data_IF_694325537737
#
_entry.id   IF_694325537737
#
_cell.length_a   1.000
_cell.length_b   1.000
_cell.length_c   1.000
_cell.angle_alpha   90.00
_cell.angle_beta   90.00
_cell.angle_gamma   90.00
#
_symmetry.space_group_name_H-M   'P 1'
#
loop_
_entity.id
_entity.type
_entity.pdbx_description
1 polymer ?
#
# COMPACT_ATOMS: atom_id res chain seq x y z
N UNK A 1 -17.82 -18.79 27.49
CA UNK A 1 -16.79 -18.32 26.21
C UNK A 1 -15.87 -19.22 26.67
N UNK A 2 -16.12 -19.99 25.12
CA UNK A 2 -14.57 -20.90 25.19
C UNK A 2 -13.72 -20.18 25.06
N UNK A 3 -12.13 -20.92 25.51
CA UNK A 3 -11.09 -20.52 25.20
C UNK A 3 -10.57 -19.72 23.95
N UNK A 4 -10.97 -20.25 23.11
CA UNK A 4 -11.11 -20.10 21.40
C UNK A 4 -11.80 -18.81 21.05
N UNK A 5 -12.98 -18.83 21.73
CA UNK A 5 -13.39 -17.27 21.87
C UNK A 5 -13.05 -15.77 22.48
N UNK A 6 -12.00 -16.77 23.86
CA UNK A 6 -11.56 -15.59 24.39
C UNK A 6 -10.38 -15.08 23.95
N UNK A 7 -9.73 -15.66 22.70
CA UNK A 7 -7.94 -15.68 22.10
C UNK A 7 -8.44 -14.78 21.14
N UNK A 8 -9.92 -14.60 20.15
CA UNK A 8 -10.05 -14.30 18.83
C UNK A 8 -10.55 -12.52 19.63
N UNK A 9 -11.46 -12.31 20.76
CA UNK A 9 -11.45 -10.95 20.74
C UNK A 9 -10.26 -10.14 21.55
N UNK A 10 -9.46 -11.13 21.83
CA UNK A 10 -7.97 -10.42 22.48
C UNK A 10 -7.05 -10.14 21.38
N UNK A 11 -7.32 -10.57 20.31
CA UNK A 11 -6.13 -10.23 18.89
C UNK A 11 -6.49 -7.99 18.84
N UNK A 12 -7.99 -8.28 18.61
CA UNK A 12 -8.53 -7.26 18.28
C UNK A 12 -7.78 -5.94 18.66
N UNK A 13 -8.29 -6.34 20.35
CA UNK A 13 -8.23 -4.79 21.72
C UNK A 13 -5.97 -4.84 21.78
N UNK A 14 -5.59 -6.16 21.34
CA UNK A 14 -3.98 -5.47 22.00
C UNK A 14 -3.27 -4.54 21.05
N UNK A 15 -3.33 -4.51 19.43
CA UNK A 15 -2.19 -3.88 18.61
C UNK A 15 -2.46 -2.40 19.54
N UNK A 16 -3.58 -1.64 19.80
CA UNK A 16 -3.59 -0.64 19.97
C UNK A 16 -2.98 -0.26 21.91
N UNK A 17 -2.93 -1.54 22.51
CA UNK A 17 -2.88 -1.69 23.51
C UNK A 17 -1.12 -1.37 23.93
N UNK A 18 -0.34 -2.23 22.80
CA UNK A 18 0.83 -2.08 22.69
C UNK A 18 1.81 -0.77 22.62
N UNK A 19 0.71 0.09 21.78
CA UNK A 19 1.70 1.60 21.20
C UNK A 19 2.54 1.29 20.17
N UNK A 20 2.30 0.08 19.95
CA UNK A 20 3.44 0.30 18.35
C UNK A 20 3.38 1.30 17.61
N UNK A 21 4.21 1.95 16.91
CA UNK A 21 4.01 2.49 15.47
C UNK A 21 4.91 2.66 14.55
N UNK A 22 4.45 2.47 13.04
CA UNK A 22 4.82 1.95 12.08
C UNK A 22 7.08 2.31 12.01
N UNK A 23 6.39 3.88 12.08
CA UNK A 23 8.11 4.87 12.77
C UNK A 23 9.32 4.37 13.27
N UNK A 24 8.44 3.42 14.52
CA UNK A 24 9.29 2.77 15.58
C UNK A 24 9.95 1.79 14.75
N UNK A 25 10.86 1.07 13.78
CA UNK A 25 11.08 -0.11 13.61
C UNK A 25 11.93 -0.92 14.67
N UNK A 26 12.39 -0.14 15.54
CA UNK A 26 13.27 -0.79 17.08
C UNK A 26 12.23 -1.86 17.67
N UNK A 27 11.11 -0.61 18.05
CA UNK A 27 10.09 -1.17 18.83
C UNK A 27 9.44 -2.54 18.49
N UNK A 28 9.36 -2.57 16.60
CA UNK A 28 8.55 -3.16 16.24
C UNK A 28 9.49 -4.45 16.39
N UNK A 29 10.87 -4.40 16.10
CA UNK A 29 11.70 -5.27 15.77
C UNK A 29 11.85 -6.36 17.40
N UNK A 30 11.34 -5.36 18.65
CA UNK A 30 12.10 -5.70 19.60
C UNK A 30 10.47 -6.91 20.24
N UNK A 31 9.44 -6.34 20.08
CA UNK A 31 8.07 -7.39 20.39
C UNK A 31 7.99 -8.45 19.40
N UNK A 32 8.53 -8.71 18.22
CA UNK A 32 8.51 -9.09 17.15
C UNK A 32 9.83 -10.52 17.76
N UNK A 33 10.84 -9.58 18.40
CA UNK A 33 11.94 -10.89 18.99
C UNK A 33 11.62 -11.85 20.48
N UNK A 34 11.14 -10.91 20.70
CA UNK A 34 10.32 -11.05 22.11
C UNK A 34 8.99 -12.30 21.88
N UNK A 35 8.17 -12.05 21.07
CA UNK A 35 7.02 -13.22 20.66
C UNK A 35 7.95 -14.58 20.56
N UNK A 36 9.12 -14.23 19.42
CA UNK A 36 9.44 -15.46 18.83
C UNK A 36 10.17 -16.13 19.92
N UNK A 37 10.92 -15.57 21.05
CA UNK A 37 11.40 -16.02 22.20
C UNK A 37 10.89 -16.69 23.03
N UNK A 38 9.68 -16.61 23.12
CA UNK A 38 8.11 -17.06 24.16
C UNK A 38 7.52 -18.53 23.32
N UNK A 39 7.82 -18.45 22.03
CA UNK A 39 7.77 -19.19 21.08
C UNK A 39 8.40 -20.44 21.40
N UNK A 40 9.56 -20.40 21.07
CA UNK A 40 11.19 -20.90 21.12
C UNK A 40 11.27 -21.76 22.45
N UNK A 41 11.33 -20.18 23.46
CA UNK A 41 11.97 -21.10 24.56
C UNK A 41 11.43 -21.85 25.54
N UNK A 42 11.36 -23.08 25.69
CA UNK A 42 10.43 -23.48 26.80
C UNK A 42 10.73 -22.95 28.08
N UNK A 43 12.04 -23.05 28.51
CA UNK A 43 12.08 -22.66 30.02
C UNK A 43 11.91 -20.87 30.29
N UNK A 44 11.97 -20.18 28.92
CA UNK A 44 11.79 -19.07 29.39
C UNK A 44 10.05 -18.72 29.33
N UNK A 45 9.45 -19.83 28.67
CA UNK A 45 7.86 -20.14 29.33
C UNK A 45 7.44 -20.18 30.28
N UNK A 46 8.08 -21.52 31.02
CA UNK A 46 8.16 -22.09 32.79
C UNK A 46 8.47 -20.84 33.52
N UNK A 47 9.57 -19.64 33.14
CA UNK A 47 9.74 -18.44 33.70
C UNK A 47 8.74 -17.30 34.21
N UNK A 48 8.13 -17.19 32.97
CA UNK A 48 6.99 -16.44 32.99
C UNK A 48 6.10 -16.75 33.57
N UNK A 49 5.69 -18.59 33.54
CA UNK A 49 4.28 -18.71 33.76
C UNK A 49 4.65 -18.93 35.68
N UNK A 50 5.94 -18.93 36.17
CA UNK A 50 6.00 -18.53 37.72
C UNK A 50 6.00 -17.20 38.33
N UNK A 51 6.44 -16.33 37.13
CA UNK A 51 5.96 -14.33 37.37
C UNK A 51 4.54 -14.48 37.78
N UNK A 52 4.06 -15.06 36.83
CA UNK A 52 2.45 -14.57 36.00
C UNK A 52 1.72 -15.20 37.37
N UNK A 53 1.76 -16.03 37.86
CA UNK A 53 1.54 -16.89 39.40
C UNK A 53 1.88 -15.94 40.59
N UNK A 54 2.72 -15.59 40.41
CA UNK A 54 3.34 -14.63 41.74
C UNK A 54 2.62 -13.15 41.84
N UNK A 55 2.40 -12.34 41.35
CA UNK A 55 2.39 -11.39 40.74
C UNK A 55 0.88 -10.98 40.19
N UNK A 56 -0.12 -10.83 40.52
CA UNK A 56 -1.62 -11.09 40.08
C UNK A 56 -1.97 -9.81 39.30
N UNK A 57 -1.10 -8.46 39.16
CA UNK A 57 -1.64 -7.21 38.95
C UNK A 57 -1.02 -7.36 37.85
N UNK A 58 -1.83 -7.34 36.46
CA UNK A 58 -1.07 -7.16 34.64
C UNK A 58 -0.18 -5.99 34.36
N UNK A 59 -0.26 -4.78 35.21
CA UNK A 59 0.65 -3.82 35.09
C UNK A 59 2.08 -4.39 35.88
N UNK A 60 2.00 -5.17 37.14
CA UNK A 60 3.22 -5.12 37.97
C UNK A 60 4.11 -6.51 36.58
N UNK A 61 3.01 -7.23 35.94
CA UNK A 61 3.23 -8.37 35.90
C UNK A 61 4.59 -8.05 34.30
N UNK A 62 4.01 -7.21 33.68
CA UNK A 62 4.63 -6.54 32.34
C UNK A 62 6.10 -6.17 33.10
N UNK A 63 6.47 -5.60 33.97
CA UNK A 63 7.58 -5.19 34.68
C UNK A 63 8.88 -6.19 35.16
N UNK A 64 8.11 -6.85 36.09
CA UNK A 64 8.68 -8.20 36.18
C UNK A 64 8.93 -8.90 35.60
N UNK A 65 8.55 -9.29 34.58
CA UNK A 65 8.46 -10.45 33.48
C UNK A 65 10.22 -9.66 32.60
N UNK A 66 10.09 -8.56 32.20
CA UNK A 66 10.47 -7.51 31.72
C UNK A 66 12.14 -8.15 31.94
N UNK A 67 12.73 -8.31 32.75
CA UNK A 67 13.53 -8.53 33.67
C UNK A 67 14.68 -9.74 32.46
N UNK A 68 13.75 -10.95 31.83
CA UNK A 68 13.52 -11.96 31.41
C UNK A 68 14.55 -11.79 30.15
N UNK A 69 14.34 -10.68 29.30
CA UNK A 69 14.14 -10.24 28.07
C UNK A 69 15.32 -9.00 28.15
N UNK A 70 15.91 -8.49 28.99
CA UNK A 70 16.77 -7.06 28.67
C UNK A 70 17.84 -7.96 28.89
N UNK A 71 19.28 -7.34 28.41
CA UNK A 71 20.46 -7.63 28.31
C UNK A 71 21.27 -7.27 29.92
N UNK A 72 22.20 -8.36 29.71
CA UNK A 72 22.94 -7.70 31.47
C UNK A 72 23.13 -6.65 31.74
N UNK A 73 23.34 -5.56 30.66
CA UNK A 73 23.72 -3.88 31.26
C UNK A 73 22.08 -3.37 31.20
N UNK A 74 21.04 -3.85 31.05
CA UNK A 74 19.50 -3.51 30.94
C UNK A 74 19.25 -2.73 30.04
N UNK A 75 20.66 -2.41 29.32
CA UNK A 75 20.18 -0.98 28.09
C UNK A 75 19.46 -1.32 26.68
N UNK A 76 19.26 -2.63 26.53
CA UNK A 76 18.91 -3.33 25.15
C UNK A 76 17.71 -4.39 25.59
N UNK A 77 16.67 -4.88 24.64
CA UNK A 77 16.30 -6.28 24.64
C UNK A 77 17.06 -7.03 24.00
N UNK A 78 17.12 -8.39 24.53
CA UNK A 78 18.31 -9.21 24.28
C UNK A 78 17.96 -10.08 23.31
N UNK A 79 18.81 -10.23 22.19
CA UNK A 79 17.99 -11.39 20.74
C UNK A 79 17.91 -10.55 19.73
N UNK A 80 17.92 -9.37 19.86
CA UNK A 80 17.31 -8.43 18.55
C UNK A 80 18.84 -8.30 18.06
N UNK A 81 18.72 -9.18 16.75
CA UNK A 81 19.93 -9.09 16.22
C UNK A 81 19.14 -9.12 14.71
N UNK A 82 19.58 -7.97 13.00
CA UNK A 82 19.21 -8.25 12.40
C UNK A 82 19.06 -9.37 11.58
N UNK A 83 19.91 -10.45 11.43
CA UNK A 83 19.43 -11.81 11.30
C UNK A 83 18.48 -12.30 11.53
N UNK A 84 18.13 -12.31 12.78
CA UNK A 84 17.17 -12.98 13.71
C UNK A 84 16.13 -11.81 13.46
N UNK A 85 15.45 -10.67 13.16
CA UNK A 85 14.66 -9.94 12.63
C UNK A 85 14.42 -10.19 10.75
N UNK A 86 15.15 -10.44 10.33
CA UNK A 86 14.91 -10.53 8.88
C UNK A 86 14.79 -11.98 8.63
N UNK A 87 15.07 -13.32 9.34
CA UNK A 87 14.77 -14.39 9.92
C UNK A 87 13.25 -14.98 9.47
N UNK A 88 12.69 -13.48 10.68
CA UNK A 88 10.71 -13.56 11.30
C UNK A 88 10.48 -12.64 10.00
N UNK A 89 10.59 -11.49 9.49
CA UNK A 89 10.34 -11.43 8.27
C UNK A 89 10.40 -12.10 6.83
N UNK A 90 11.13 -12.78 6.90
CA UNK A 90 11.31 -13.88 5.67
C UNK A 90 10.44 -14.95 6.11
N UNK A 91 9.66 -15.25 7.15
CA UNK A 91 8.57 -16.49 7.41
C UNK A 91 7.58 -15.87 7.84
N UNK A 92 7.05 -14.36 7.04
CA UNK A 92 6.47 -14.08 6.49
C UNK A 92 6.27 -13.52 5.02
N UNK A 93 6.80 -13.66 4.23
CA UNK A 93 7.50 -13.82 2.83
C UNK A 93 7.23 -12.05 2.74
N UNK A 94 8.48 -11.08 3.40
CA UNK A 94 8.81 -10.08 3.43
C UNK A 94 10.25 -10.54 3.09
N UNK A 95 10.27 -9.84 1.87
CA UNK A 95 11.76 -10.16 0.89
C UNK A 95 12.56 -8.82 0.70
N UNK A 96 13.73 -8.83 0.68
CA UNK A 96 15.03 -7.66 0.25
C UNK A 96 14.48 -6.34 1.21
N UNK A 97 13.66 -6.16 2.21
CA UNK A 97 13.24 -4.76 2.66
C UNK A 97 14.42 -5.06 4.29
N UNK A 98 15.42 -4.78 4.99
CA UNK A 98 15.93 -4.69 6.14
C UNK A 98 15.49 -3.52 6.56
N UNK A 99 14.49 -3.65 7.79
CA UNK A 99 14.20 -3.00 8.74
C UNK A 99 15.29 -2.74 9.36
N UNK A 100 15.71 -1.01 8.58
CA UNK A 100 17.54 -0.66 9.13
C UNK A 100 17.36 -0.70 10.29
N UNK A 101 17.78 -2.01 11.40
CA UNK A 101 17.89 -2.40 12.81
C UNK A 101 19.75 -2.32 12.49
N UNK A 102 20.24 -1.39 12.61
CA UNK A 102 21.33 -1.15 13.23
C UNK A 102 21.86 -2.10 14.75
N UNK A 103 22.01 -3.32 14.30
CA UNK A 103 21.88 -4.58 15.19
C UNK A 103 21.36 -4.13 17.10
N UNK A 104 20.49 -4.11 16.69
CA UNK A 104 19.62 -3.77 18.39
C UNK A 104 20.29 -2.19 18.69
N UNK A 105 20.45 -1.55 18.46
CA UNK A 105 20.37 -0.02 18.77
C UNK A 105 19.30 0.73 18.79
N UNK A 106 18.55 0.41 18.13
CA UNK A 106 17.12 1.21 18.04
C UNK A 106 16.01 0.66 19.34
N UNK A 107 16.37 -0.29 19.98
CA UNK A 107 15.66 -0.34 21.80
C UNK A 107 16.39 0.29 22.55
N UNK A 108 17.10 1.05 22.39
CA UNK A 108 18.35 1.76 23.44
C UNK A 108 16.89 2.72 24.25
N UNK A 109 16.70 1.97 25.86
CA UNK A 109 15.74 3.12 26.34
C UNK A 109 14.20 3.10 26.44
N UNK A 110 13.70 2.39 25.95
CA UNK A 110 12.77 2.17 25.30
C UNK A 110 12.02 0.78 25.59
N UNK A 111 11.22 0.54 26.77
CA UNK A 111 10.87 -0.81 26.75
C UNK A 111 9.37 -0.90 26.80
N UNK A 112 8.64 0.26 26.39
CA UNK A 112 7.21 0.11 26.90
C UNK A 112 6.27 -0.29 25.76
N UNK A 113 6.83 -1.03 24.26
CA UNK A 113 6.08 -2.15 23.89
C UNK A 113 6.36 -3.29 24.37
N UNK A 114 7.74 -3.35 24.86
CA UNK A 114 7.30 -5.25 25.48
C UNK A 114 6.65 -5.01 26.26
N UNK A 115 6.95 -4.34 27.43
CA UNK A 115 6.01 -4.31 28.82
C UNK A 115 4.57 -4.47 28.58
N UNK A 116 4.24 -3.30 27.69
CA UNK A 116 2.60 -3.50 27.71
C UNK A 116 2.50 -4.76 26.58
N UNK A 117 3.49 -5.47 26.08
CA UNK A 117 2.92 -6.42 24.91
C UNK A 117 3.02 -7.46 26.54
N UNK A 118 3.86 -8.04 27.54
CA UNK A 118 3.82 -8.89 28.68
C UNK A 118 2.27 -8.62 29.67
N UNK A 119 2.41 -6.99 30.16
CA UNK A 119 1.22 -6.72 30.71
C UNK A 119 -0.11 -7.44 30.15
N UNK A 120 -0.11 -7.38 28.75
CA UNK A 120 -1.38 -7.66 28.27
C UNK A 120 -1.66 -9.00 28.25
N UNK A 121 -0.73 -9.70 28.18
CA UNK A 121 -0.56 -11.26 28.10
C UNK A 121 -1.31 -11.63 29.03
N UNK A 122 -2.36 -13.19 28.28
CA UNK A 122 -3.00 -13.58 29.37
C UNK A 122 -2.03 -15.09 29.89
N UNK A 123 -2.46 -15.03 31.09
CA UNK A 123 -1.51 -15.99 31.85
C UNK A 123 -1.73 -17.63 31.40
N UNK A 124 -2.83 -17.74 30.41
CA UNK A 124 -3.28 -18.91 30.10
C UNK A 124 -1.92 -19.10 28.62
N UNK A 125 -1.47 -18.00 27.92
CA UNK A 125 -0.77 -18.36 27.23
C UNK A 125 0.48 -18.38 26.90
N UNK A 126 0.82 -18.50 28.63
CA UNK A 126 2.34 -18.50 29.06
C UNK A 126 2.58 -20.28 30.08
N UNK A 127 1.28 -20.90 30.03
CA UNK A 127 1.25 -22.55 30.64
C UNK A 127 1.87 -23.55 29.54
N UNK A 128 2.72 -24.13 29.79
CA UNK A 128 3.58 -24.92 29.01
C UNK A 128 2.35 -26.71 28.90
N UNK A 129 1.28 -26.67 29.53
CA UNK A 129 -0.06 -27.56 29.28
C UNK A 129 -0.37 -26.96 28.35
N UNK A 130 -0.17 -25.73 27.57
CA UNK A 130 -0.93 -25.28 26.52
C UNK A 130 -0.41 -25.21 25.19
N UNK A 131 1.20 -25.32 25.04
CA UNK A 131 1.89 -24.80 24.26
C UNK A 131 1.60 -24.89 22.89
N UNK A 132 0.51 -25.43 21.75
CA UNK A 132 0.12 -25.61 20.54
C UNK A 132 -0.75 -24.07 21.02
N UNK A 133 -1.53 -24.16 21.55
CA UNK A 133 -2.34 -22.81 21.96
C UNK A 133 -1.59 -21.13 21.92
N UNK A 134 -0.33 -21.69 22.76
CA UNK A 134 0.45 -20.42 22.90
C UNK A 134 0.78 -20.28 21.51
N UNK A 135 1.64 -21.21 20.64
CA UNK A 135 2.31 -21.37 19.48
C UNK A 135 0.91 -19.93 18.42
N UNK A 136 0.05 -20.72 18.64
CA UNK A 136 -1.04 -20.20 17.38
C UNK A 136 -1.18 -18.88 17.99
N UNK A 137 -1.79 -18.68 19.23
CA UNK A 137 -1.42 -17.36 19.45
C UNK A 137 -0.32 -16.13 19.11
N UNK A 138 0.49 -16.79 19.56
CA UNK A 138 1.95 -15.92 18.84
C UNK A 138 1.73 -15.39 17.29
N UNK A 139 1.99 -16.48 16.76
CA UNK A 139 1.30 -16.47 15.29
C UNK A 139 0.35 -15.70 15.04
N UNK A 140 -0.86 -15.24 15.12
CA UNK A 140 -1.39 -14.84 15.04
C UNK A 140 -1.53 -13.15 15.67
N UNK A 141 -0.20 -13.05 16.52
CA UNK A 141 0.09 -11.95 16.84
C UNK A 141 1.48 -11.36 16.14
N UNK A 142 1.91 -11.94 15.66
CA UNK A 142 3.37 -11.88 14.35
C UNK A 142 2.48 -11.06 13.48
N UNK A 143 1.35 -12.14 13.01
CA UNK A 143 0.76 -12.07 11.78
C UNK A 143 0.07 -10.49 11.87
N UNK A 144 -0.07 -10.17 12.72
CA UNK A 144 -1.34 -8.81 13.51
C UNK A 144 0.00 -7.71 13.06
N UNK A 145 1.01 -7.93 14.18
CA UNK A 145 1.98 -7.08 14.38
C UNK A 145 2.40 -6.57 11.72
N UNK A 146 2.47 -7.89 11.71
CA UNK A 146 3.29 -7.65 10.35
C UNK A 146 2.79 -6.91 9.94
N UNK A 147 1.08 -7.05 9.53
CA UNK A 147 0.54 -6.40 8.57
C UNK A 147 0.01 -5.07 8.95
N UNK A 148 0.02 -5.15 10.66
CA UNK A 148 -0.37 -3.15 10.92
C UNK A 148 0.67 -2.30 11.06
N UNK A 149 1.85 -3.30 10.95
CA UNK A 149 3.32 -1.93 11.16
C UNK A 149 4.34 -2.36 9.91
N UNK A 150 4.83 -3.50 10.04
CA UNK A 150 5.35 -4.00 9.20
C UNK A 150 5.55 -3.92 7.94
N UNK A 151 4.67 -4.19 7.09
CA UNK A 151 3.82 -3.69 5.89
C UNK A 151 3.58 -2.38 5.49
N UNK A 152 3.39 -1.59 5.68
CA UNK A 152 2.47 -0.51 5.85
C UNK A 152 4.11 0.47 5.83
N UNK A 153 4.91 0.10 6.61
CA UNK A 153 5.86 0.68 6.97
C UNK A 153 6.99 0.75 5.60
N UNK A 154 6.87 -0.76 4.74
CA UNK A 154 7.13 -0.77 3.76
C UNK A 154 6.50 -0.63 2.43
N UNK A 155 5.78 0.04 2.30
CA UNK A 155 5.02 0.46 1.33
C UNK A 155 5.53 1.80 0.99
N UNK A 156 5.71 2.39 -0.35
CA UNK A 156 6.70 3.45 -0.88
C UNK A 156 5.00 4.38 -0.40
N UNK A 157 5.72 5.92 -0.23
CA UNK A 157 5.01 7.01 0.04
C UNK A 157 4.04 7.06 -0.55
N UNK A 158 3.03 7.83 -0.97
CA UNK A 158 2.01 8.37 -2.26
C UNK A 158 2.87 9.00 -2.69
N UNK A 159 2.08 9.15 -3.96
CA UNK A 159 2.43 10.96 -4.61
C UNK A 159 2.23 11.93 -4.34
N UNK A 160 3.06 12.63 -3.38
CA UNK A 160 2.44 13.79 -3.02
C UNK A 160 2.15 15.33 -3.91
N UNK A 161 1.26 16.07 -4.28
CA UNK A 161 0.87 16.85 -4.82
C UNK A 161 0.21 18.15 -4.21
N UNK A 162 0.85 19.08 -4.66
CA UNK A 162 0.40 20.57 -3.94
C UNK A 162 -0.23 21.27 -5.20
N UNK A 163 -1.57 21.77 -4.73
CA UNK A 163 -2.56 22.30 -5.60
C UNK A 163 -2.99 23.50 -5.22
N UNK A 164 -3.00 24.70 -5.68
CA UNK A 164 -3.06 26.03 -4.83
C UNK A 164 -4.41 26.88 -6.46
N UNK A 165 -5.17 27.32 -5.80
CA UNK A 165 -6.37 28.18 -7.00
C UNK A 165 -5.88 29.21 -8.45
N UNK A 166 -6.21 28.50 -8.68
CA UNK A 166 -5.59 29.02 -10.27
C UNK A 166 -4.23 27.96 -10.67
N UNK A 167 -3.73 27.28 -9.92
CA UNK A 167 -2.69 26.24 -11.20
C UNK A 167 -3.58 25.19 -12.14
N UNK A 168 -3.16 25.65 -12.79
CA UNK A 168 -2.92 24.89 -14.57
C UNK A 168 -3.22 22.66 -14.24
N UNK A 169 -4.01 22.46 -14.92
CA UNK A 169 -4.90 21.14 -14.40
C UNK A 169 -3.99 20.08 -15.12
N UNK A 170 -3.43 20.84 -16.11
CA UNK A 170 -2.26 20.12 -17.09
C UNK A 170 -0.63 19.66 -16.62
N UNK A 171 -0.72 21.28 -15.87
CA UNK A 171 1.03 21.27 -14.76
C UNK A 171 0.50 20.31 -13.88
N UNK A 172 -0.67 20.26 -13.24
CA UNK A 172 -0.70 19.51 -12.02
C UNK A 172 -0.65 17.84 -11.94
N UNK A 173 -1.46 17.45 -13.29
CA UNK A 173 -1.20 15.98 -14.07
C UNK A 173 0.35 15.67 -14.42
N UNK A 174 1.07 16.80 -15.13
CA UNK A 174 2.28 16.36 -15.66
C UNK A 174 3.40 16.53 -14.59
N UNK A 175 3.32 16.96 -13.43
CA UNK A 175 3.92 16.60 -12.18
C UNK A 175 3.64 15.30 -11.10
N UNK A 176 2.36 15.04 -10.95
CA UNK A 176 2.32 13.67 -10.63
C UNK A 176 2.33 12.68 -11.51
N UNK A 177 2.56 12.58 -13.31
CA UNK A 177 2.99 11.65 -14.10
C UNK A 177 4.48 11.77 -14.03
N UNK A 178 5.39 13.15 -13.99
CA UNK A 178 6.44 12.89 -13.64
C UNK A 178 7.03 12.12 -12.20
N UNK A 179 6.69 12.30 -11.17
CA UNK A 179 6.60 11.88 -10.15
C UNK A 179 6.41 10.30 -9.95
N UNK A 180 5.50 9.26 -10.67
CA UNK A 180 5.07 8.26 -11.22
C UNK A 180 6.62 7.97 -11.39
N UNK A 181 6.96 8.70 -13.13
CA UNK A 181 8.17 8.01 -13.84
C UNK A 181 9.71 8.04 -13.18
N UNK A 182 9.79 8.55 -12.07
CA UNK A 182 10.88 8.38 -11.62
C UNK A 182 10.70 7.49 -10.80
N UNK A 183 9.81 6.61 -10.36
CA UNK A 183 9.25 5.65 -9.56
C UNK A 183 9.05 4.01 -10.89
N UNK A 184 9.25 4.57 -11.59
CA UNK A 184 8.67 2.98 -13.05
C UNK A 184 7.57 3.03 -12.35
N UNK A 185 6.37 4.29 -12.04
CA UNK A 185 5.00 3.64 -12.01
C UNK A 185 4.08 4.05 -12.89
N UNK A 186 4.76 5.32 -13.71
CA UNK A 186 3.87 5.98 -14.51
C UNK A 186 2.99 5.66 -15.40
N UNK A 187 3.34 4.08 -16.03
CA UNK A 187 2.29 3.45 -17.10
C UNK A 187 0.73 3.36 -16.06
N UNK A 188 0.67 2.95 -14.63
CA UNK A 188 -0.27 2.27 -14.09
C UNK A 188 -1.22 3.39 -13.62
N UNK A 189 0.11 4.54 -13.13
CA UNK A 189 -0.90 5.75 -12.65
C UNK A 189 -1.47 6.44 -13.74
N UNK A 190 -1.13 6.32 -15.00
CA UNK A 190 -1.87 7.18 -16.23
C UNK A 190 -2.95 6.05 -16.76
N UNK A 191 -2.98 4.89 -16.11
CA UNK A 191 -4.39 4.04 -16.73
C UNK A 191 -5.30 4.29 -15.97
N UNK A 192 -4.98 4.42 -14.23
CA UNK A 192 -5.85 4.88 -13.78
C UNK A 192 -6.32 6.39 -13.74
N UNK A 193 -5.22 7.03 -13.73
CA UNK A 193 -6.12 8.76 -14.19
C UNK A 193 -6.63 9.02 -15.83
N UNK A 194 -7.42 8.30 -16.61
CA UNK A 194 -7.31 8.12 -17.38
C UNK A 194 -9.06 7.08 -16.99
N UNK A 195 -8.77 6.28 -16.23
CA UNK A 195 -9.85 5.39 -15.80
C UNK A 195 -10.78 6.37 -14.92
N UNK A 196 -10.28 6.88 -14.38
CA UNK A 196 -11.21 7.80 -13.06
C UNK A 196 -11.59 9.24 -14.11
N UNK A 197 -10.87 9.63 -15.00
CA UNK A 197 -11.95 10.22 -16.01
C UNK A 197 -12.83 9.74 -16.64
N UNK A 198 -12.85 8.76 -17.34
CA UNK A 198 -13.86 8.13 -18.03
C UNK A 198 -15.13 8.10 -16.81
N UNK A 199 -14.82 7.25 -15.82
CA UNK A 199 -16.10 7.28 -14.82
C UNK A 199 -16.48 8.71 -14.53
N UNK A 200 -16.06 9.05 -13.87
CA UNK A 200 -16.17 10.44 -13.57
C UNK A 200 -17.58 11.23 -14.62
N UNK A 201 -16.86 11.16 -15.98
CA UNK A 201 -17.36 11.70 -16.91
C UNK A 201 -19.05 10.96 -17.45
N UNK A 202 -19.17 9.48 -17.27
CA UNK A 202 -19.78 8.43 -17.71
C UNK A 202 -21.31 8.31 -15.93
N UNK A 203 -20.26 8.59 -15.00
CA UNK A 203 -21.40 7.92 -13.94
C UNK A 203 -22.73 8.48 -13.85
N UNK A 204 -23.03 9.75 -14.48
CA UNK A 204 -24.35 10.19 -14.51
C UNK A 204 -24.98 9.35 -15.61
N UNK A 205 -24.43 8.73 -16.42
CA UNK A 205 -24.95 7.92 -17.82
C UNK A 205 -25.64 6.35 -16.83
N UNK A 206 -24.76 6.06 -16.18
CA UNK A 206 -24.88 4.63 -15.98
C UNK A 206 -23.87 3.70 -16.20
N UNK A 207 -22.96 4.70 -17.03
CA UNK A 207 -22.06 3.39 -17.20
C UNK A 207 -20.80 2.71 -16.85
N UNK A 208 -20.33 2.08 -16.78
CA UNK A 208 -19.26 1.01 -15.72
C UNK A 208 -17.88 1.29 -16.69
N UNK A 209 -17.29 1.90 -16.13
CA UNK A 209 -15.76 1.76 -17.03
C UNK A 209 -15.16 0.89 -16.19
N UNK A 210 -14.65 -0.16 -16.55
CA UNK A 210 -13.66 -1.15 -16.30
C UNK A 210 -12.46 -0.49 -15.60
N UNK A 211 -12.32 -1.34 -14.37
CA UNK A 211 -11.34 -1.29 -13.39
C UNK A 211 -10.14 -2.55 -13.45
N UNK A 212 -8.89 -2.50 -13.95
CA UNK A 212 -8.27 -3.86 -13.63
C UNK A 212 -6.98 -3.47 -12.84
N UNK A 213 -6.28 -4.48 -12.46
CA UNK A 213 -4.97 -4.24 -12.02
C UNK A 213 -3.66 -4.51 -13.03
N UNK A 214 -2.95 -3.43 -13.34
CA UNK A 214 -1.90 -3.22 -14.24
C UNK A 214 -1.07 -4.22 -14.65
N UNK A 215 -1.17 -5.73 -13.32
CA UNK A 215 -0.40 -6.89 -13.46
C UNK A 215 -1.43 -7.58 -14.10
N UNK A 216 -2.27 -7.56 -14.19
CA UNK A 216 -3.30 -9.03 -14.79
C UNK A 216 -3.18 -8.49 -16.02
N UNK A 217 -2.42 -8.31 -17.34
CA UNK A 217 -2.69 -7.91 -18.11
C UNK A 217 -1.96 -9.82 -18.93
N UNK A 218 -1.25 -9.93 -17.85
CA UNK A 218 -0.14 -11.30 -18.11
C UNK A 218 -1.47 -13.00 -18.31
N UNK A 219 -2.40 -12.08 -17.40
CA UNK A 219 -3.44 -13.55 -17.73
C UNK A 219 -4.59 -13.66 -18.31
N UNK A 220 -4.02 -14.04 -19.85
CA UNK A 220 -4.76 -14.42 -20.94
C UNK A 220 -6.18 -14.00 -21.51
N UNK A 221 -6.15 -12.83 -21.18
CA UNK A 221 -7.73 -12.27 -21.18
C UNK A 221 -7.47 -11.31 -22.81
N UNK A 222 -8.01 -11.40 -23.61
CA UNK A 222 -8.15 -10.91 -25.12
C UNK A 222 -8.77 -9.38 -24.86
N UNK A 223 -8.21 -8.65 -24.49
CA UNK A 223 -8.22 -7.28 -23.83
C UNK A 223 -7.86 -6.72 -25.58
N UNK A 224 -8.90 -6.03 -26.16
CA UNK A 224 -8.18 -5.34 -27.02
C UNK A 224 -7.80 -3.77 -27.02
N UNK A 225 -8.39 -3.43 -25.61
CA UNK A 225 -7.80 -2.05 -25.67
C UNK A 225 -8.00 -1.80 -23.80
N UNK A 226 -7.47 -0.66 -23.29
CA UNK A 226 -7.14 -0.47 -21.77
C UNK A 226 -8.54 -0.16 -20.86
N UNK A 227 -9.48 0.58 -22.16
CA UNK A 227 -10.88 0.98 -21.92
C UNK A 227 -11.76 0.88 -23.24
N UNK A 228 -13.02 0.15 -23.02
CA UNK A 228 -13.79 0.42 -24.16
C UNK A 228 -14.82 1.28 -23.77
N UNK A 229 -15.68 2.58 -24.61
CA UNK A 229 -16.50 2.80 -24.39
C UNK A 229 -17.40 3.04 -25.43
N UNK A 230 -18.52 2.62 -25.40
CA UNK A 230 -18.96 2.40 -26.52
C UNK A 230 -18.18 2.27 -28.02
N UNK A 231 -18.32 2.56 -29.04
CA UNK A 231 -17.19 2.27 -29.68
C UNK A 231 -15.97 2.88 -30.34
N UNK A 232 -15.58 3.53 -28.68
CA UNK A 232 -13.87 3.78 -28.74
C UNK A 232 -13.68 2.80 -27.87
N UNK A 233 -11.81 2.67 -28.28
CA UNK A 233 -11.04 2.42 -27.62
C UNK A 233 -9.54 3.07 -27.14
N UNK A 234 -9.78 3.25 -25.59
CA UNK A 234 -9.11 3.93 -25.06
C UNK A 234 -7.28 3.16 -24.96
N UNK A 235 -6.35 3.57 -25.78
CA UNK A 235 -5.01 2.85 -25.13
C UNK A 235 -4.44 3.36 -24.38
N UNK A 236 -3.71 3.29 -23.63
CA UNK A 236 -2.83 4.45 -22.43
C UNK A 236 -1.52 3.53 -22.79
N UNK A 237 -0.50 4.30 -23.21
CA UNK A 237 0.84 3.76 -22.89
C UNK A 237 1.94 5.33 -23.06
N UNK A 238 3.11 4.43 -21.74
CA UNK A 238 4.07 5.56 -21.49
C UNK A 238 5.35 5.23 -22.51
N UNK A 239 4.78 4.41 -23.32
CA UNK A 239 6.31 4.06 -24.19
C UNK A 239 5.40 3.14 -25.47
N UNK A 240 5.26 4.40 -26.91
CA UNK A 240 4.47 3.58 -27.83
C UNK A 240 5.41 2.83 -28.91
N UNK A 241 5.48 1.82 -29.30
CA UNK A 241 6.02 0.34 -29.66
C UNK A 241 5.12 0.49 -31.21
N UNK A 242 6.43 -0.16 -32.23
CA UNK A 242 5.43 -0.75 -33.51
C UNK A 242 4.81 -1.85 -33.28
N UNK A 243 4.96 -2.57 -32.32
CA UNK A 243 3.94 -3.80 -32.10
C UNK A 243 2.38 -2.68 -31.14
N UNK A 244 2.58 -1.97 -30.57
CA UNK A 244 1.31 -1.40 -30.03
C UNK A 244 0.58 -0.64 -30.97
N UNK A 245 1.08 -0.41 -32.08
CA UNK A 245 0.50 0.70 -33.33
C UNK A 245 0.19 -0.46 -34.41
N UNK A 246 0.47 -1.57 -34.70
CA UNK A 246 -0.23 -2.60 -34.96
C UNK A 246 -1.45 -3.08 -34.53
N UNK A 247 -1.58 -2.85 -33.17
CA UNK A 247 -2.87 -3.45 -32.21
C UNK A 247 -3.69 -2.27 -32.46
N UNK A 248 -3.49 -0.95 -32.84
CA UNK A 248 -4.00 0.03 -32.90
C UNK A 248 -4.70 -0.18 -34.01
N UNK A 249 -4.17 -0.24 -35.42
CA UNK A 249 -4.14 -0.30 -36.61
C UNK A 249 -5.35 -2.06 -36.55
N UNK A 250 -4.99 -2.96 -36.04
CA UNK A 250 -6.36 -4.04 -35.99
C UNK A 250 -7.39 -3.50 -35.65
N UNK A 251 -7.84 -2.99 -34.16
CA UNK A 251 -8.54 -2.56 -33.33
C UNK A 251 -9.61 -1.40 -34.41
N UNK A 252 -8.54 -0.54 -35.51
CA UNK A 252 -9.48 1.06 -36.02
C UNK A 252 -10.12 -0.42 -37.50
N UNK A 253 -9.45 -1.39 -38.10
CA UNK A 253 -9.70 -2.02 -38.69
C UNK A 253 -11.10 -3.12 -38.88
N UNK A 254 -11.21 -3.35 -37.28
CA UNK A 254 -12.67 -3.91 -36.63
C UNK A 254 -13.65 -2.97 -36.23
N UNK A 255 -13.34 -1.68 -36.69
CA UNK A 255 -14.10 -0.78 -36.86
C UNK A 255 -14.32 0.46 -35.22
N UNK A 256 -13.42 -0.38 -34.51
CA UNK A 256 -13.05 0.68 -33.39
C UNK A 256 -12.25 2.11 -33.69
N UNK A 257 -12.68 3.22 -32.55
CA UNK A 257 -12.11 4.72 -32.78
C UNK A 257 -11.75 4.92 -31.88
N UNK A 258 -9.72 4.56 -32.30
CA UNK A 258 -8.93 4.52 -31.39
C UNK A 258 -8.03 5.40 -30.60
N UNK A 259 -8.28 5.49 -29.61
CA UNK A 259 -7.95 7.10 -28.84
C UNK A 259 -6.72 6.76 -28.35
N UNK A 260 -5.54 6.96 -28.78
CA UNK A 260 -4.48 6.40 -28.14
C UNK A 260 -3.98 7.85 -27.46
N UNK A 261 -3.44 7.31 -26.02
CA UNK A 261 -3.08 8.50 -24.73
C UNK A 261 -1.82 8.11 -24.22
N UNK A 262 -0.51 9.08 -24.60
CA UNK A 262 0.41 9.37 -24.19
C UNK A 262 0.62 10.33 -23.48
N UNK A 263 1.93 10.31 -22.78
CA UNK A 263 3.04 11.31 -22.33
C UNK A 263 2.36 12.66 -23.26
N UNK A 264 2.45 14.15 -22.56
CA UNK A 264 2.08 14.93 -23.80
C UNK A 264 3.64 15.03 -24.55
N UNK A 265 4.65 15.40 -24.07
CA UNK A 265 5.82 15.46 -24.82
C UNK A 265 5.84 14.34 -25.57
N UNK A 266 5.35 13.04 -25.37
CA UNK A 266 5.75 11.87 -26.70
C UNK A 266 4.53 11.74 -27.83
N UNK A 267 3.82 12.80 -27.37
CA UNK A 267 2.49 12.99 -28.80
C UNK A 267 2.57 13.24 -30.01
N UNK A 268 3.67 13.75 -30.68
CA UNK A 268 4.43 14.26 -31.76
C UNK A 268 5.16 13.18 -32.37
N UNK A 269 5.72 12.68 -31.52
CA UNK A 269 6.85 11.20 -31.60
C UNK A 269 5.55 9.91 -32.10
N UNK A 270 4.62 10.13 -31.48
CA UNK A 270 3.84 8.95 -31.93
C UNK A 270 3.23 9.18 -33.01
N UNK A 271 2.70 10.42 -33.15
CA UNK A 271 1.80 10.58 -34.54
C UNK A 271 2.64 10.22 -35.59
N UNK A 272 4.26 10.46 -35.53
CA UNK A 272 4.91 9.95 -36.74
C UNK A 272 4.94 9.06 -36.86
N UNK A 273 4.68 7.69 -35.87
CA UNK A 273 4.65 6.66 -35.64
C UNK A 273 3.90 5.37 -36.61
N UNK A 274 3.10 6.35 -36.27
CA UNK A 274 1.38 6.22 -37.44
C UNK A 274 1.88 6.02 -38.70
N UNK A 275 0.91 5.18 -39.82
CA UNK A 275 1.38 5.82 -41.13
C UNK A 275 0.08 6.38 -41.15
N UNK A 276 0.16 6.61 -42.90
CA UNK A 276 -0.68 7.92 -42.96
C UNK A 276 -2.27 6.92 -43.36
N UNK A 277 -2.55 5.94 -44.01
CA UNK A 277 -3.92 5.68 -43.98
C UNK A 277 -4.05 5.11 -42.58
N UNK A 278 -3.53 4.53 -41.27
CA UNK A 278 -4.21 4.23 -40.54
C UNK A 278 -4.56 5.70 -39.51
N UNK A 279 -4.70 6.85 -39.75
CA UNK A 279 -4.72 7.80 -39.16
C UNK A 279 -6.33 8.39 -39.01
N UNK A 280 -7.30 8.20 -39.86
CA UNK A 280 -8.74 8.03 -40.12
C UNK A 280 -9.53 7.87 -38.90
N UNK A 281 -8.84 6.47 -38.08
CA UNK A 281 -9.93 6.24 -37.06
C UNK A 281 -8.85 5.99 -35.58
N UNK A 282 -7.50 6.36 -35.88
CA UNK A 282 -6.86 6.17 -35.05
C UNK A 282 -5.99 8.05 -34.51
N UNK A 283 -6.74 8.65 -33.09
CA UNK A 283 -6.27 9.89 -33.02
C UNK A 283 -5.10 9.67 -31.16
N UNK A 284 -4.37 10.22 -31.67
CA UNK A 284 -3.32 10.24 -30.57
C UNK A 284 -3.43 12.05 -29.73
N UNK A 285 -3.46 11.65 -28.22
CA UNK A 285 -3.71 12.49 -27.74
C UNK A 285 -2.85 12.64 -26.41
N UNK A 286 -2.69 13.76 -25.40
CA UNK A 286 -1.97 13.23 -24.80
C UNK A 286 -2.76 13.15 -23.23
N UNK A 287 -2.06 12.59 -22.35
CA UNK A 287 -2.84 12.21 -21.02
C UNK A 287 -2.90 13.90 -20.26
N UNK A 288 -1.97 14.31 -19.79
CA UNK A 288 -2.24 15.79 -19.27
C UNK A 288 -2.92 16.56 -19.63
N UNK A 289 -3.24 16.87 -21.43
CA UNK A 289 -4.75 17.11 -21.74
C UNK A 289 -5.61 16.39 -21.66
N UNK A 290 -6.18 15.36 -22.21
CA UNK A 290 -7.02 14.43 -22.36
C UNK A 290 -7.53 14.49 -20.78
N UNK A 291 -6.79 14.04 -19.66
CA UNK A 291 -7.74 14.59 -18.42
C UNK A 291 -7.86 15.86 -18.14
N UNK A 292 -6.36 16.89 -17.88
CA UNK A 292 -6.83 18.66 -17.61
C UNK A 292 -7.88 19.23 -18.30
N UNK A 293 -8.01 19.22 -19.78
CA UNK A 293 -9.00 19.76 -20.46
C UNK A 293 -10.62 19.38 -19.87
N UNK A 294 -10.75 18.16 -19.41
CA UNK A 294 -12.46 17.46 -18.53
C UNK A 294 -12.52 18.45 -17.37
N UNK A 295 -11.04 18.47 -16.58
CA UNK A 295 -10.96 19.49 -15.41
C UNK A 295 -11.98 20.81 -15.56
N UNK A 296 -10.93 21.16 -16.50
CA UNK A 296 -11.26 22.76 -16.95
C UNK A 296 -13.41 23.02 -16.81
N UNK A 297 -13.68 21.87 -18.29
CA UNK A 297 -14.72 22.12 -18.58
C UNK A 297 -15.69 21.59 -17.18
N UNK A 298 -15.32 21.01 -16.39
CA UNK A 298 -16.52 21.03 -15.42
C UNK A 298 -16.30 22.01 -14.32
N UNK A 299 -15.37 22.59 -14.50
CA UNK A 299 -15.10 23.65 -13.34
C UNK A 299 -16.00 24.77 -13.65
N UNK A 300 -16.27 24.86 -15.11
CA UNK A 300 -16.84 25.83 -15.54
C UNK A 300 -18.15 25.40 -15.59
N UNK A 301 -19.14 24.31 -16.01
CA UNK A 301 -19.99 23.48 -15.92
C UNK A 301 -20.64 23.46 -14.30
N UNK A 302 -20.06 23.24 -13.49
CA UNK A 302 -20.62 22.67 -11.93
C UNK A 302 -20.12 24.28 -11.06
N UNK A 303 -19.89 25.30 -11.59
CA UNK A 303 -19.68 26.59 -10.75
C UNK A 303 -18.47 26.40 -9.94
N UNK A 304 -17.52 25.26 -10.27
CA UNK A 304 -17.03 25.25 -9.42
C UNK A 304 -15.02 25.04 -9.42
N UNK A 305 -14.39 25.43 -8.64
CA UNK A 305 -13.21 25.88 -8.70
C UNK A 305 -12.42 24.36 -9.23
N UNK A 306 -11.17 24.73 -10.07
CA UNK A 306 -10.63 23.46 -10.69
C UNK A 306 -10.10 22.31 -9.99
N UNK A 307 -9.66 23.17 -8.67
CA UNK A 307 -8.78 22.19 -7.37
C UNK A 307 -9.75 21.12 -6.69
N UNK A 308 -10.98 21.63 -6.66
CA UNK A 308 -12.18 20.82 -6.36
C UNK A 308 -12.67 19.88 -6.76
N UNK A 309 -12.59 20.25 -8.38
CA UNK A 309 -12.93 19.12 -9.28
C UNK A 309 -11.43 18.32 -9.26
N UNK A 310 -10.15 18.08 -9.31
CA UNK A 310 -9.24 17.76 -9.26
C UNK A 310 -9.58 16.58 -7.95
N UNK A 311 -9.80 17.21 -6.74
CA UNK A 311 -9.76 16.13 -5.82
C UNK A 311 -11.12 15.65 -5.54
N UNK A 312 -12.29 16.08 -6.53
CA UNK A 312 -13.08 14.71 -7.12
C UNK A 312 -12.10 13.43 -7.75
N UNK A 313 -11.88 14.17 -8.68
CA UNK A 313 -10.79 13.13 -9.98
C UNK A 313 -10.00 12.33 -9.17
N UNK A 314 -9.12 12.70 -8.12
CA UNK A 314 -8.07 12.26 -7.56
C UNK A 314 -8.44 10.70 -6.48
N UNK A 315 -9.98 11.31 -5.79
CA UNK A 315 -10.79 10.40 -4.75
C UNK A 315 -11.15 9.18 -5.48
N UNK A 316 -12.01 9.49 -6.79
CA UNK A 316 -11.89 8.57 -7.93
C UNK A 316 -10.48 7.73 -8.28
N UNK A 317 -9.79 8.40 -8.51
CA UNK A 317 -8.74 7.50 -8.86
C UNK A 317 -7.70 6.54 -7.65
N UNK A 318 -7.79 7.44 -6.21
CA UNK A 318 -7.54 6.62 -4.82
C UNK A 318 -8.40 5.11 -5.03
N UNK A 319 -9.65 5.68 -5.21
CA UNK A 319 -10.70 4.51 -4.94
C UNK A 319 -10.46 3.44 -6.23
N UNK A 320 -10.34 3.49 -7.47
CA UNK A 320 -10.01 2.64 -7.93
C UNK A 320 -8.62 1.74 -8.11
N UNK A 321 -7.41 2.50 -7.39
CA UNK A 321 -6.17 1.81 -7.33
C UNK A 321 -6.15 0.76 -6.28
N UNK A 322 -6.87 1.50 -4.68
CA UNK A 322 -6.98 0.40 -3.95
C UNK A 322 -8.05 -0.44 -4.36
N UNK A 323 -9.15 -0.89 -4.94
CA UNK A 323 -10.24 -1.83 -5.63
C UNK A 323 -9.00 -3.15 -5.96
N UNK A 324 -7.93 -2.53 -6.89
CA UNK A 324 -7.32 -3.72 -7.81
C UNK A 324 -6.33 -3.79 -8.01
N UNK A 325 -5.52 -2.74 -6.84
CA UNK A 325 -3.95 -2.61 -6.87
C UNK A 325 -3.32 -3.53 -5.65
N UNK A 326 -2.23 -4.35 -5.58
CA UNK A 326 -1.56 -4.99 -4.85
C UNK A 326 -0.56 -3.95 -3.67
N UNK A 327 -0.63 -3.75 -2.69
CA UNK A 327 0.15 -2.34 -2.16
C UNK A 327 0.11 -1.24 -2.62
N UNK A 328 -0.81 -0.41 -2.63
CA UNK A 328 -1.46 0.35 -3.63
C UNK A 328 -1.00 2.09 -2.71
N UNK A 329 -0.27 2.07 -1.82
CA UNK A 329 -0.34 3.32 -1.19
C UNK A 329 1.44 3.96 -1.87
N UNK A 330 1.92 3.64 -2.84
CA UNK A 330 3.27 3.80 -3.66
C UNK A 330 2.24 4.80 -4.97
N UNK A 331 1.17 4.66 -5.21
CA UNK A 331 0.76 5.05 -6.19
C UNK A 331 -0.76 5.86 -6.00
N UNK A 332 -0.96 5.84 -4.67
CA UNK A 332 -2.17 6.78 -4.11
C UNK A 332 -2.08 8.29 -4.95
N UNK A 333 -2.44 9.35 -4.91
CA UNK A 333 -2.44 10.53 -4.82
C UNK A 333 -2.82 11.44 -3.60
N UNK A 334 -1.42 12.26 -2.92
CA UNK A 334 -1.90 12.96 -1.59
C UNK A 334 -2.02 14.67 -1.93
N UNK A 335 -3.31 15.24 -1.77
CA UNK A 335 -3.37 16.89 -1.91
C UNK A 335 -2.49 17.22 -0.52
N UNK A 336 -1.63 18.08 -0.76
CA UNK A 336 -1.12 19.44 0.61
C UNK A 336 -1.52 20.33 0.03
N UNK A 337 -2.16 21.05 0.88
CA UNK A 337 -2.61 22.58 0.54
C UNK A 337 -3.94 22.56 0.93
N UNK A 338 -4.64 23.07 1.74
CA UNK A 338 -6.26 23.94 1.54
C UNK A 338 -5.49 24.96 2.56
N UNK A 339 -5.68 25.82 1.79
CA UNK A 339 -5.57 27.11 3.08
C UNK A 339 -6.32 27.92 1.70
#
# INVERSE_FOLDING_TARGET
>A
MNQGDKLTTWIGDWSDTVGLRAENRGNVAAVLVVLRRIKSEASLRAQLSEIFQQVDNPKWRGFAALSLFVTANEGQISGITGPRVQSILLDHQITGKYLGIDGGRSSRGNFRPVRNLLSSMPAVAIDSAHATEVEALIDAWEETIIERFVRPALQPDPIVVSMATGDDSEVILKRILDAADERSICGPVAQHLVGAKLERRYRKQGLVVENHSCFAQDKGLDRNADFTVHNFAFHVTISPTKALVRRWEQNASDSLSCRVLVREHQRESTKRLLESNTTRRVSVHGIESFVGLNVDEMSTDDQTDAVSVLADLFSIYNRRVREVERDSTGMEIEVRGQS
#
